data_IF_452405351599
#
_entry.id   IF_452405351599
#
_cell.length_a   1.000
_cell.length_b   1.000
_cell.length_c   1.000
_cell.angle_alpha   90.00
_cell.angle_beta   90.00
_cell.angle_gamma   90.00
#
_symmetry.space_group_name_H-M   'P 1'
#
loop_
_entity.id
_entity.type
_entity.pdbx_description
1 polymer ?
#
# COMPACT_ATOMS: atom_id res chain seq x y z
N UNK A 1 -14.37 -35.03 3.99
CA UNK A 1 -13.72 -33.98 4.47
C UNK A 1 -12.49 -34.22 4.28
N UNK A 2 -11.73 -32.64 3.32
CA UNK A 2 -10.77 -32.94 2.37
C UNK A 2 -9.55 -33.82 3.81
N UNK A 3 -8.65 -34.64 3.27
CA UNK A 3 -7.37 -35.95 3.74
C UNK A 3 -6.54 -34.67 4.42
N UNK A 4 -6.55 -35.48 5.55
CA UNK A 4 -5.03 -34.59 6.62
C UNK A 4 -3.93 -34.16 5.98
N UNK A 5 -3.59 -33.29 5.68
CA UNK A 5 -2.57 -32.90 4.73
C UNK A 5 -1.32 -33.87 5.21
N UNK A 6 -0.57 -35.00 4.98
CA UNK A 6 0.41 -36.21 5.30
C UNK A 6 1.47 -35.65 4.90
N UNK A 7 1.83 -34.71 4.21
CA UNK A 7 3.66 -34.43 3.59
C UNK A 7 3.72 -33.06 4.69
N UNK A 8 4.45 -33.38 5.27
CA UNK A 8 5.56 -32.20 6.14
C UNK A 8 5.86 -30.76 5.30
N UNK A 9 6.14 -31.18 4.00
CA UNK A 9 6.79 -29.91 3.34
C UNK A 9 5.18 -28.88 3.02
N UNK A 10 4.42 -29.62 2.68
CA UNK A 10 2.75 -28.58 2.69
C UNK A 10 2.63 -27.92 3.79
N UNK A 11 2.97 -29.13 5.52
CA UNK A 11 2.06 -28.59 6.41
C UNK A 11 3.29 -27.15 6.98
N UNK A 12 4.20 -27.41 6.37
CA UNK A 12 6.04 -26.06 6.45
C UNK A 12 5.01 -24.77 5.74
N UNK A 13 4.84 -24.90 4.47
CA UNK A 13 4.24 -24.31 3.69
C UNK A 13 3.22 -23.36 4.45
N UNK A 14 2.22 -24.03 4.67
CA UNK A 14 1.01 -22.97 5.21
C UNK A 14 1.18 -22.72 6.14
N UNK A 15 1.82 -22.62 7.08
CA UNK A 15 2.82 -21.93 8.42
C UNK A 15 3.39 -20.91 8.41
N UNK A 16 4.16 -20.99 7.06
CA UNK A 16 5.20 -19.53 6.00
C UNK A 16 4.30 -19.11 5.46
N UNK A 17 3.03 -19.20 4.84
CA UNK A 17 2.12 -18.82 4.06
C UNK A 17 1.03 -17.82 4.93
N UNK A 18 0.79 -18.49 6.10
CA UNK A 18 0.23 -17.64 7.29
C UNK A 18 1.09 -16.38 8.15
N UNK A 19 2.49 -16.62 8.72
CA UNK A 19 3.54 -15.57 9.10
C UNK A 19 3.23 -14.71 7.77
N UNK A 20 3.89 -14.97 6.28
CA UNK A 20 3.91 -13.76 5.45
C UNK A 20 2.54 -13.05 5.23
N UNK A 21 1.27 -13.91 5.27
CA UNK A 21 -0.07 -12.84 4.73
C UNK A 21 -0.28 -11.75 5.97
N UNK A 22 -0.09 -12.46 7.42
CA UNK A 22 -0.33 -10.86 8.29
C UNK A 22 0.70 -10.17 8.13
N UNK A 23 1.88 -10.23 7.86
CA UNK A 23 2.94 -9.33 7.57
C UNK A 23 2.57 -8.53 6.56
N UNK A 24 2.45 -8.98 5.24
CA UNK A 24 1.92 -8.49 3.74
C UNK A 24 0.60 -7.87 4.15
N UNK A 25 -0.67 -7.96 4.81
CA UNK A 25 -1.63 -7.62 5.11
C UNK A 25 -1.54 -6.37 5.84
N UNK A 26 -0.93 -5.82 6.99
CA UNK A 26 -0.34 -4.87 7.83
C UNK A 26 0.49 -3.65 6.46
N UNK A 27 1.72 -4.02 6.00
CA UNK A 27 1.92 -3.19 5.21
C UNK A 27 0.94 -2.88 3.90
N UNK A 28 0.08 -3.63 3.48
CA UNK A 28 -0.40 -2.84 2.30
C UNK A 28 -1.63 -2.26 3.64
N UNK A 29 -2.56 -2.79 4.34
CA UNK A 29 -3.12 -1.56 5.07
C UNK A 29 -2.89 0.03 5.40
N UNK A 30 -1.54 -0.14 5.76
CA UNK A 30 -0.91 1.02 6.21
C UNK A 30 -0.70 1.95 5.00
N UNK A 31 -0.30 1.27 3.81
CA UNK A 31 0.04 2.01 2.55
C UNK A 31 -1.64 2.21 1.78
N UNK A 32 -2.69 1.58 2.21
CA UNK A 32 -4.46 1.75 1.94
C UNK A 32 -4.49 3.15 2.77
N UNK A 33 -4.18 2.99 3.72
CA UNK A 33 -4.69 4.63 4.75
C UNK A 33 -3.63 5.59 4.01
N UNK A 34 -2.58 5.30 4.07
CA UNK A 34 -1.16 6.91 3.56
C UNK A 34 -1.86 7.51 2.85
N UNK A 35 -2.57 6.13 1.62
CA UNK A 35 -3.33 6.82 0.09
C UNK A 35 -4.47 7.44 0.23
N UNK A 36 -5.56 7.29 1.50
CA UNK A 36 -6.65 7.82 1.81
C UNK A 36 -6.25 9.27 2.12
N UNK A 37 -5.23 9.28 3.24
CA UNK A 37 -4.88 10.53 3.69
C UNK A 37 -4.53 11.44 3.26
N UNK A 38 -3.83 11.21 1.84
CA UNK A 38 -2.94 11.79 1.51
C UNK A 38 -4.25 12.69 0.23
N UNK A 39 -4.93 11.92 -0.43
CA UNK A 39 -6.51 12.26 -0.98
C UNK A 39 -7.29 13.16 -0.17
N UNK A 40 -7.83 12.87 1.24
CA UNK A 40 -8.19 14.02 1.64
C UNK A 40 -7.75 15.16 2.12
N UNK A 41 -6.28 15.45 2.08
CA UNK A 41 -5.21 16.32 2.31
C UNK A 41 -5.55 17.18 0.71
N UNK A 42 -5.40 16.54 -0.64
CA UNK A 42 -5.68 17.30 -1.37
C UNK A 42 -7.05 18.05 -1.74
N UNK A 43 -8.18 17.29 -0.75
CA UNK A 43 -9.51 17.78 -1.44
C UNK A 43 -9.82 18.88 -0.22
N UNK A 44 -9.06 19.58 0.83
CA UNK A 44 -8.68 20.22 2.00
C UNK A 44 -8.18 21.41 1.51
N UNK A 45 -6.87 21.28 0.85
CA UNK A 45 -5.94 22.15 0.47
C UNK A 45 -5.36 22.44 1.69
N UNK A 46 -4.02 23.40 1.76
CA UNK A 46 -3.09 23.52 2.54
C UNK A 46 -1.75 23.11 2.10
N UNK A 47 -1.01 23.61 3.56
CA UNK A 47 0.63 23.07 2.78
C UNK A 47 0.99 21.35 3.49
N UNK A 48 0.19 21.21 4.53
CA UNK A 48 0.20 19.93 4.66
C UNK A 48 -0.10 18.59 4.04
N UNK A 49 -0.79 19.01 2.76
CA UNK A 49 -1.19 18.49 1.62
C UNK A 49 0.49 17.97 1.24
N UNK A 50 1.27 18.72 0.37
CA UNK A 50 2.42 18.69 0.40
C UNK A 50 3.03 17.41 1.10
N UNK A 51 3.38 17.77 2.23
CA UNK A 51 3.92 16.89 3.38
C UNK A 51 3.17 14.98 3.28
N UNK A 52 2.04 15.06 3.55
CA UNK A 52 1.30 13.90 3.49
C UNK A 52 1.31 13.29 1.93
N UNK A 53 1.36 13.82 1.12
CA UNK A 53 1.65 13.28 -0.37
C UNK A 53 3.19 12.84 -0.72
N UNK A 54 4.05 13.31 0.26
CA UNK A 54 5.47 12.73 0.58
C UNK A 54 5.80 11.32 1.16
N UNK A 55 4.51 11.69 2.09
CA UNK A 55 4.74 10.42 3.37
C UNK A 55 3.99 9.29 3.02
N UNK A 56 2.95 9.84 1.78
CA UNK A 56 2.13 8.39 1.31
C UNK A 56 3.14 8.19 -0.29
N UNK A 57 3.95 8.50 -0.55
CA UNK A 57 5.19 8.09 -1.47
C UNK A 57 5.51 6.98 -0.67
N UNK A 58 6.52 7.85 -0.08
CA UNK A 58 7.38 6.63 0.98
C UNK A 58 6.69 5.23 1.77
N UNK A 59 5.25 5.71 1.92
CA UNK A 59 4.79 4.22 2.43
C UNK A 59 4.29 3.33 1.32
N UNK A 60 4.45 3.73 0.26
CA UNK A 60 4.22 2.86 -0.95
C UNK A 60 5.29 2.36 -1.60
N UNK A 61 6.51 2.92 -1.36
CA UNK A 61 8.02 1.86 -1.65
C UNK A 61 8.12 1.37 -0.39
N UNK A 62 8.02 1.32 0.88
CA UNK A 62 8.42 0.59 1.77
C UNK A 62 7.68 -0.28 1.53
N UNK A 63 6.11 -0.13 1.30
CA UNK A 63 5.16 -1.60 0.73
C UNK A 63 5.46 -2.47 -0.45
N UNK A 64 5.79 -1.89 -1.33
CA UNK A 64 6.97 -2.50 -2.74
C UNK A 64 7.86 -3.12 -2.30
N UNK A 65 9.02 -2.71 -1.72
CA UNK A 65 9.86 -3.31 -1.21
C UNK A 65 9.89 -4.03 -0.18
N UNK A 66 8.86 -4.56 0.69
CA UNK A 66 8.19 -5.73 1.61
C UNK A 66 7.77 -6.45 0.76
N UNK A 67 7.91 -6.20 -0.47
CA UNK A 67 6.37 -7.53 -1.19
C UNK A 67 4.93 -7.33 -1.23
N UNK A 68 4.77 -6.13 -0.31
CA UNK A 68 3.03 -6.08 0.19
C UNK A 68 2.28 -5.90 -1.10
N UNK A 69 3.03 -4.87 -2.25
CA UNK A 69 2.50 -4.43 -3.19
C UNK A 69 3.29 -4.60 -4.25
N UNK A 70 2.66 -4.53 -5.54
CA UNK A 70 3.69 -4.86 -6.73
C UNK A 70 4.27 -3.75 -7.01
N UNK A 71 5.48 -3.58 -7.28
CA UNK A 71 6.38 -2.35 -7.98
C UNK A 71 5.25 -1.42 -8.78
N UNK A 72 5.07 -2.23 -9.96
CA UNK A 72 3.82 -1.35 -10.31
C UNK A 72 2.78 -0.78 -10.22
N UNK A 73 2.17 -1.45 -9.23
CA UNK A 73 0.88 -1.01 -8.29
C UNK A 73 1.73 0.24 -7.42
N UNK A 74 2.59 0.11 -7.02
CA UNK A 74 3.04 1.38 -6.15
C UNK A 74 2.93 2.70 -7.26
N UNK A 75 4.15 2.19 -8.32
CA UNK A 75 4.03 3.38 -9.54
C UNK A 75 2.92 4.02 -9.69
N UNK A 76 2.18 3.34 -10.38
CA UNK A 76 0.02 3.37 -10.70
C UNK A 76 -0.39 4.44 -9.70
N UNK A 77 -0.07 4.31 -8.37
CA UNK A 77 -0.44 4.67 -7.38
C UNK A 77 -0.03 6.21 -6.78
N UNK A 78 1.06 6.15 -7.21
CA UNK A 78 1.83 7.66 -6.86
C UNK A 78 1.89 8.51 -8.26
N UNK A 79 2.02 8.12 -9.15
CA UNK A 79 1.08 8.82 -10.25
C UNK A 79 0.01 9.07 -10.15
N UNK A 80 -1.25 8.56 -10.00
CA UNK A 80 -2.37 8.90 -9.29
C UNK A 80 -2.33 9.96 -8.38
N UNK A 81 -2.16 10.03 -7.67
CA UNK A 81 -1.78 11.37 -6.55
C UNK A 81 -1.31 12.32 -7.04
N UNK A 82 0.15 11.89 -7.91
CA UNK A 82 0.54 13.41 -8.14
C UNK A 82 -0.27 14.16 -9.28
N UNK A 83 -1.08 13.07 -10.39
CA UNK A 83 -2.21 13.68 -10.92
C UNK A 83 -3.33 14.06 -10.19
N UNK A 84 -3.81 13.84 -9.11
CA UNK A 84 -4.58 14.86 -8.27
C UNK A 84 -4.10 15.78 -7.68
N UNK A 85 -3.09 16.16 -7.25
CA UNK A 85 -2.66 16.78 -6.86
C UNK A 85 -2.41 18.37 -7.69
N UNK A 86 -2.18 17.99 -9.36
CA UNK A 86 -1.72 18.80 -9.94
C UNK A 86 -3.31 19.50 -10.54
N UNK A 87 -4.24 18.41 -10.65
CA UNK A 87 -5.91 19.01 -11.20
C UNK A 87 -6.47 19.65 -10.14
N UNK A 88 -5.88 19.35 -8.95
CA UNK A 88 -6.41 20.23 -7.63
C UNK A 88 -5.60 22.02 -7.68
N UNK A 89 -4.72 22.23 -7.75
CA UNK A 89 -3.72 23.29 -8.43
C UNK A 89 -4.12 24.11 -9.66
N UNK A 90 -4.73 23.18 -10.51
CA UNK A 90 -5.50 24.00 -11.84
C UNK A 90 -7.10 24.44 -11.95
N UNK A 91 -7.71 23.93 -10.75
CA UNK A 91 -8.52 24.25 -10.65
C UNK A 91 -9.50 25.53 -9.65
N UNK A 92 -7.94 25.72 -8.82
CA UNK A 92 -7.86 27.04 -8.50
C UNK A 92 -7.25 27.81 -9.21
#
# INVERSE_FOLDING_TARGET
>A
MPAKKRKRSALKRIRQTQRRTSMRTIGRSAARTAVRAAREAISKGGEAASEMISAAASALDKAAKRGSVHKNSARRRRSRIAKAATKAKKKT
#
